data_IF_102410408192
#
_entry.id   IF_102410408192
#
_cell.length_a   1.000
_cell.length_b   1.000
_cell.length_c   1.000
_cell.angle_alpha   90.00
_cell.angle_beta   90.00
_cell.angle_gamma   90.00
#
_symmetry.space_group_name_H-M   'P 1'
#
loop_
_entity.id
_entity.type
_entity.pdbx_description
1 polymer ?
#
# COMPACT_ATOMS: atom_id res chain seq x y z
N UNK A 1 -1.58 -15.66 -12.21
CA UNK A 1 -0.90 -14.43 -12.15
C UNK A 1 -1.35 -13.37 -11.19
N UNK A 2 -2.50 -13.20 -11.07
CA UNK A 2 -2.64 -12.67 -9.32
C UNK A 2 -2.00 -13.19 -8.17
N UNK A 3 -2.03 -14.47 -8.12
CA UNK A 3 -1.35 -15.13 -6.79
C UNK A 3 0.22 -15.18 -6.43
N UNK A 4 1.12 -14.92 -7.84
CA UNK A 4 2.33 -14.66 -8.01
C UNK A 4 2.28 -13.11 -7.41
N UNK A 5 1.35 -12.22 -7.90
CA UNK A 5 1.27 -10.82 -7.88
C UNK A 5 1.65 -10.04 -5.75
N UNK A 6 0.53 -11.05 -5.16
CA UNK A 6 0.45 -10.64 -4.12
C UNK A 6 1.43 -11.71 -3.29
N UNK A 7 1.85 -12.48 -3.60
CA UNK A 7 3.10 -13.05 -2.95
C UNK A 7 4.70 -12.30 -3.69
N UNK A 8 4.71 -11.72 -4.48
CA UNK A 8 5.59 -11.03 -4.76
C UNK A 8 5.67 -9.85 -3.65
N UNK A 9 4.33 -9.05 -3.76
CA UNK A 9 4.31 -7.82 -2.43
C UNK A 9 4.15 -8.43 -1.23
N UNK A 10 4.16 -9.42 -0.79
CA UNK A 10 4.43 -10.15 0.51
C UNK A 10 6.21 -10.00 1.03
N UNK A 11 6.88 -10.38 -0.24
CA UNK A 11 8.25 -10.45 -0.38
C UNK A 11 8.82 -9.20 -0.10
N UNK A 12 8.28 -8.03 -1.12
CA UNK A 12 8.68 -6.73 -0.78
C UNK A 12 8.40 -6.48 0.66
N UNK A 13 7.70 -5.97 1.20
CA UNK A 13 7.19 -6.16 2.56
C UNK A 13 8.00 -6.67 3.72
N UNK A 14 8.44 -7.74 3.58
CA UNK A 14 9.14 -8.74 4.68
C UNK A 14 10.53 -8.03 4.24
N UNK A 15 10.94 -7.64 3.18
CA UNK A 15 12.58 -7.16 2.93
C UNK A 15 12.37 -6.21 3.83
N UNK A 16 11.27 -5.14 3.64
CA UNK A 16 11.32 -3.38 3.85
C UNK A 16 11.58 -3.70 5.73
N UNK A 17 10.90 -4.73 6.13
CA UNK A 17 11.17 -4.92 7.85
C UNK A 17 12.16 -5.71 8.33
N UNK A 18 13.35 -6.41 7.46
CA UNK A 18 14.21 -6.52 7.69
C UNK A 18 15.16 -5.81 7.13
N UNK A 19 15.49 -4.59 6.44
CA UNK A 19 15.83 -3.78 5.78
C UNK A 19 16.27 -2.28 7.02
N UNK A 20 14.83 -2.70 7.96
CA UNK A 20 14.93 -1.54 9.05
C UNK A 20 14.51 -1.84 10.45
N UNK A 21 15.61 -1.85 10.90
CA UNK A 21 15.05 -2.20 12.74
C UNK A 21 14.19 -0.90 12.90
N UNK A 22 13.75 -0.22 12.64
CA UNK A 22 13.24 0.79 13.02
C UNK A 22 11.42 0.70 12.30
N UNK A 23 10.43 0.51 13.17
CA UNK A 23 9.39 0.63 12.62
C UNK A 23 8.56 1.94 12.15
N UNK A 24 9.26 2.84 12.44
CA UNK A 24 8.56 4.60 11.85
C UNK A 24 9.53 4.25 10.50
N UNK A 25 10.97 3.97 10.37
CA UNK A 25 11.10 4.30 9.19
C UNK A 25 10.78 3.40 8.12
N UNK A 26 10.24 2.35 8.63
CA UNK A 26 8.98 0.87 7.54
C UNK A 26 7.93 1.63 7.57
N UNK A 27 7.06 2.78 8.10
CA UNK A 27 6.31 3.47 7.49
C UNK A 27 6.38 4.45 6.65
N UNK A 28 7.69 5.30 6.90
CA UNK A 28 7.92 6.26 6.58
C UNK A 28 8.25 5.63 4.69
N UNK A 29 9.01 4.55 4.91
CA UNK A 29 8.97 3.68 3.26
C UNK A 29 8.15 2.95 2.36
N UNK A 30 7.20 2.29 3.02
CA UNK A 30 5.90 2.08 2.75
C UNK A 30 5.66 2.59 1.36
N UNK A 31 5.45 4.15 1.24
CA UNK A 31 4.62 4.19 -0.40
C UNK A 31 5.53 4.13 -0.86
N UNK A 32 6.97 3.78 -0.96
CA UNK A 32 7.58 3.18 -1.90
C UNK A 32 7.20 2.16 -2.80
N UNK A 33 6.75 0.92 -2.24
CA UNK A 33 5.84 0.00 -3.00
C UNK A 33 4.78 0.27 -3.67
N UNK A 34 4.29 1.17 -3.75
CA UNK A 34 3.86 1.89 -4.77
C UNK A 34 4.38 2.69 -5.40
N UNK A 35 5.05 3.59 -5.65
CA UNK A 35 5.66 4.32 -6.12
C UNK A 35 6.28 4.04 -7.49
N UNK A 36 7.09 2.50 -6.85
CA UNK A 36 8.32 1.74 -7.99
C UNK A 36 7.35 1.72 -9.31
N UNK A 37 6.18 1.33 -9.26
CA UNK A 37 5.48 0.90 -9.83
C UNK A 37 5.19 2.08 -11.53
N UNK A 38 5.05 3.21 -10.30
CA UNK A 38 4.96 4.40 -11.44
C UNK A 38 5.97 4.96 -12.37
N UNK A 39 6.79 4.45 -11.69
CA UNK A 39 8.82 5.15 -12.06
C UNK A 39 8.75 3.76 -13.55
N UNK A 40 8.09 2.52 -13.47
CA UNK A 40 8.48 1.55 -14.09
C UNK A 40 7.00 2.31 -15.20
N UNK A 41 7.23 3.46 -16.04
CA UNK A 41 6.33 3.12 -17.74
C UNK A 41 4.87 3.66 -16.81
N UNK A 42 4.54 4.28 -16.11
CA UNK A 42 3.63 4.82 -15.10
C UNK A 42 2.96 4.02 -15.18
N UNK A 43 2.92 2.74 -14.88
CA UNK A 43 2.23 1.83 -14.36
C UNK A 43 1.15 2.15 -12.98
N UNK A 44 0.63 1.13 -12.85
CA UNK A 44 -0.18 1.38 -11.23
C UNK A 44 0.06 -0.83 -10.93
N UNK A 45 -0.43 -0.87 -9.33
CA UNK A 45 -0.84 -2.02 -8.99
C UNK A 45 -2.10 -2.91 -9.86
N UNK A 46 -1.50 -4.14 -10.12
CA UNK A 46 -2.16 -4.81 -10.66
C UNK A 46 -3.39 -4.52 -9.94
N UNK A 47 -3.36 -5.10 -8.79
CA UNK A 47 -4.76 -5.33 -8.11
C UNK A 47 -5.74 -4.43 -7.87
N UNK A 48 -5.15 -2.70 -7.83
CA UNK A 48 -5.75 -1.62 -8.08
C UNK A 48 -6.64 -1.81 -9.66
N UNK A 49 -6.24 -2.11 -10.67
CA UNK A 49 -6.79 -2.20 -11.66
C UNK A 49 -8.14 -3.19 -11.75
N UNK A 50 -7.71 -4.62 -11.31
CA UNK A 50 -8.29 -5.96 -11.34
C UNK A 50 -9.43 -5.01 -10.22
N UNK A 51 -9.39 -4.41 -9.02
CA UNK A 51 -10.46 -3.88 -8.23
C UNK A 51 -11.50 -3.05 -8.77
N UNK A 52 -11.15 -2.16 -10.36
CA UNK A 52 -11.73 -0.88 -10.18
C UNK A 52 -12.77 -2.40 -11.90
N UNK A 53 -12.22 -3.25 -12.32
CA UNK A 53 -12.85 -4.33 -12.75
C UNK A 53 -13.55 -5.20 -12.20
N UNK A 54 -14.38 -5.51 -10.99
CA UNK A 54 -14.08 -6.45 -10.50
C UNK A 54 -15.57 -6.69 -11.03
N UNK A 55 -16.74 -6.23 -11.07
CA UNK A 55 -18.17 -7.08 -12.13
C UNK A 55 -17.57 -8.23 -13.14
N UNK A 56 -16.57 -7.90 -13.84
CA UNK A 56 -16.07 -8.81 -14.92
C UNK A 56 -15.12 -9.35 -14.50
N UNK A 57 -14.63 -9.76 -13.07
CA UNK A 57 -13.63 -10.62 -12.74
C UNK A 57 -14.10 -12.06 -12.23
N UNK A 58 -13.32 -13.21 -13.01
CA UNK A 58 -13.44 -14.50 -12.17
C UNK A 58 -13.72 -14.14 -10.57
N UNK A 59 -14.34 -15.23 -9.79
CA UNK A 59 -14.02 -15.16 -8.41
C UNK A 59 -13.05 -15.81 -7.77
N UNK A 60 -12.37 -16.67 -8.64
CA UNK A 60 -11.16 -16.97 -7.91
C UNK A 60 -9.96 -15.93 -7.97
N UNK A 61 -9.77 -14.70 -9.26
CA UNK A 61 -9.07 -13.53 -9.41
C UNK A 61 -9.58 -12.56 -8.35
N UNK A 62 -10.87 -12.37 -7.75
CA UNK A 62 -10.94 -11.44 -7.20
C UNK A 62 -10.39 -11.51 -5.68
N UNK A 63 -10.42 -13.11 -5.40
CA UNK A 63 -9.49 -13.73 -4.30
C UNK A 63 -8.75 -13.08 -4.22
N UNK A 64 -7.57 -13.17 -5.18
CA UNK A 64 -6.70 -12.87 -5.24
C UNK A 64 -6.27 -11.41 -5.23
N UNK A 65 -7.14 -10.54 -5.41
CA UNK A 65 -7.27 -9.37 -5.37
C UNK A 65 -7.46 -8.96 -3.71
N UNK A 66 -8.17 -9.48 -2.93
CA UNK A 66 -8.68 -9.13 -1.84
C UNK A 66 -7.54 -9.97 -0.90
N UNK A 67 -6.85 -10.85 -1.11
CA UNK A 67 -5.52 -11.54 -0.28
C UNK A 67 -4.36 -10.42 -0.54
N UNK A 68 -4.28 -9.77 -1.42
CA UNK A 68 -3.50 -8.46 -1.71
C UNK A 68 -3.63 -7.82 -0.90
N UNK A 69 -4.50 -6.76 -0.71
CA UNK A 69 -5.35 -6.14 -0.18
C UNK A 69 -4.87 -6.34 1.52
N UNK A 70 -5.68 -7.57 1.79
CA UNK A 70 -5.46 -7.87 3.07
C UNK A 70 -3.75 -8.51 4.05
N UNK A 71 -2.45 -8.35 2.78
CA UNK A 71 -1.35 -9.00 3.00
C UNK A 71 -0.53 -7.20 3.44
N UNK A 72 -0.98 -6.41 2.73
CA UNK A 72 -0.71 -5.09 2.80
C UNK A 72 -1.66 -4.35 5.03
N UNK A 73 -2.43 -4.59 4.93
CA UNK A 73 -3.43 -4.12 6.01
C UNK A 73 -3.08 -4.84 6.80
N UNK A 74 -2.27 -6.62 7.12
CA UNK A 74 -1.46 -6.98 7.91
C UNK A 74 -0.33 -6.79 8.58
N UNK A 75 0.39 -6.64 7.15
CA UNK A 75 1.79 -5.77 7.79
C UNK A 75 1.46 -4.50 8.31
N UNK A 76 0.91 -3.18 7.64
CA UNK A 76 1.02 -1.97 8.19
C UNK A 76 0.47 -1.87 9.60
N UNK A 77 -0.95 -3.25 9.85
CA UNK A 77 -1.26 -3.23 11.41
C UNK A 77 0.11 -3.42 12.52
N UNK A 78 0.76 -5.04 11.75
CA UNK A 78 1.71 -4.73 12.81
C UNK A 78 3.28 -3.95 12.71
N UNK A 79 3.37 -3.19 11.69
CA UNK A 79 4.42 -1.97 12.00
C UNK A 79 4.00 -0.95 12.56
N UNK A 80 2.94 -0.27 12.61
CA UNK A 80 1.85 0.52 13.39
C UNK A 80 1.35 -0.05 14.85
N UNK A 81 1.66 -1.13 15.52
CA UNK A 81 1.71 -1.62 16.40
C UNK A 81 3.17 -1.37 17.28
N UNK A 82 4.36 -1.97 16.54
CA UNK A 82 5.61 -1.92 17.05
C UNK A 82 5.79 -0.52 16.71
N UNK A 83 5.68 0.38 16.42
CA UNK A 83 6.16 1.97 16.16
C UNK A 83 5.04 2.20 17.71
N UNK A 84 4.57 1.94 18.46
CA UNK A 84 3.94 2.48 19.09
C UNK A 84 2.51 3.63 18.78
N UNK A 85 2.19 3.35 17.87
CA UNK A 85 1.68 4.80 17.44
C UNK A 85 -0.26 4.23 17.36
N UNK A 86 -0.21 3.20 17.67
CA UNK A 86 -1.88 2.68 17.91
C UNK A 86 -1.86 1.55 19.01
N UNK A 87 -2.95 1.42 19.62
CA UNK A 87 -2.91 0.58 21.00
C UNK A 87 -3.54 -1.13 20.08
N UNK A 88 -3.49 -1.81 20.38
CA UNK A 88 -3.87 -3.26 19.73
C UNK A 88 -4.94 -3.54 19.22
N UNK A 89 -6.06 -2.54 19.97
CA UNK A 89 -7.45 -2.79 19.62
C UNK A 89 -7.87 -1.51 18.78
N UNK A 90 -7.37 -0.38 18.57
CA UNK A 90 -7.73 0.72 17.48
C UNK A 90 -7.31 0.30 16.19
N UNK A 91 -6.20 -0.06 15.56
CA UNK A 91 -5.62 -0.28 14.32
C UNK A 91 -6.49 -0.56 12.78
N UNK A 92 -7.69 -1.34 12.99
CA UNK A 92 -8.29 -1.78 11.78
C UNK A 92 -8.71 -0.55 11.04
N UNK A 93 -9.41 0.30 11.13
CA UNK A 93 -10.08 1.19 10.22
C UNK A 93 -8.78 2.41 10.18
N UNK A 94 -7.97 3.13 10.82
CA UNK A 94 -6.52 3.71 10.48
C UNK A 94 -5.57 2.82 9.56
N UNK A 95 -5.22 1.85 9.85
CA UNK A 95 -4.64 0.40 8.92
C UNK A 95 -4.91 1.25 7.33
N UNK A 96 -6.80 0.21 7.28
CA UNK A 96 -6.84 0.34 6.10
C UNK A 96 -7.33 1.75 5.47
N UNK A 97 -7.56 2.84 5.89
CA UNK A 97 -7.29 4.29 5.91
C UNK A 97 -6.09 4.59 5.11
N UNK A 98 -4.80 4.31 5.55
CA UNK A 98 -3.23 4.31 4.95
C UNK A 98 -2.91 3.40 3.80
N UNK A 99 -3.63 2.18 3.67
CA UNK A 99 -3.77 1.44 2.70
C UNK A 99 -4.48 2.01 1.39
N UNK A 100 -5.30 2.74 1.79
CA UNK A 100 -6.07 2.87 0.49
C UNK A 100 -5.90 4.30 0.43
N UNK A 101 -5.44 5.44 0.76
CA UNK A 101 -4.83 6.70 0.61
C UNK A 101 -3.70 5.92 0.13
N UNK A 102 -2.57 5.21 0.02
CA UNK A 102 -1.37 5.36 -0.46
C UNK A 102 -2.04 4.40 -1.79
N UNK A 103 -2.18 3.20 -2.16
CA UNK A 103 -3.13 2.89 -3.17
C UNK A 103 -3.93 4.01 -4.18
N UNK A 104 -5.03 4.73 -3.38
CA UNK A 104 -5.46 6.29 -4.45
C UNK A 104 -4.40 7.23 -4.68
N UNK A 105 -3.17 7.36 -4.04
CA UNK A 105 -2.37 8.18 -4.73
C UNK A 105 -1.94 7.86 -5.91
N UNK A 106 -1.63 6.61 -6.13
CA UNK A 106 -0.82 5.81 -7.30
C UNK A 106 -1.63 5.95 -8.39
N UNK A 107 -3.06 5.97 -8.45
CA UNK A 107 -4.01 5.55 -9.12
C UNK A 107 -4.13 7.45 -9.85
N UNK A 108 -4.49 8.14 -8.83
CA UNK A 108 -4.52 9.82 -9.11
C UNK A 108 -3.48 9.82 -10.40
N UNK A 109 -2.53 10.05 -9.56
CA UNK A 109 -0.85 10.09 -10.22
C UNK A 109 -0.90 9.60 -11.69
N UNK A 110 -1.51 8.03 -11.62
CA UNK A 110 -1.43 7.44 -12.96
C UNK A 110 -2.65 8.14 -13.89
N UNK A 111 -3.20 8.73 -13.22
CA UNK A 111 -4.64 9.41 -14.30
C UNK A 111 -3.83 10.15 -14.84
N UNK A 112 -2.59 10.79 -14.41
CA UNK A 112 -2.34 12.21 -15.25
C UNK A 112 -1.16 12.61 -15.22
N UNK A 113 -0.66 11.05 -15.74
CA UNK A 113 0.75 10.63 -15.73
C UNK A 113 1.55 11.53 -15.33
N UNK A 114 1.78 11.70 -13.77
CA UNK A 114 2.85 12.20 -13.46
C UNK A 114 3.10 11.76 -12.07
N UNK A 115 4.27 11.63 -12.24
CA UNK A 115 4.58 10.91 -10.39
C UNK A 115 4.55 12.08 -9.54
N UNK A 116 5.11 13.30 -9.64
CA UNK A 116 5.36 14.43 -8.68
C UNK A 116 3.83 14.36 -7.74
N UNK A 117 2.43 13.85 -8.49
CA UNK A 117 1.41 14.12 -7.77
C UNK A 117 1.20 12.95 -7.11
N UNK A 118 1.80 12.00 -7.25
CA UNK A 118 1.88 11.09 -5.71
C UNK A 118 2.43 11.61 -4.84
N UNK A 119 3.99 11.88 -4.86
CA UNK A 119 5.14 12.44 -3.60
C UNK A 119 4.23 13.37 -3.03
N UNK A 120 3.62 14.58 -3.67
CA UNK A 120 2.83 15.33 -3.42
C UNK A 120 1.81 15.24 -2.45
N UNK A 121 0.77 14.32 -2.60
CA UNK A 121 -0.50 13.10 -2.11
C UNK A 121 0.45 12.87 -0.55
N UNK A 122 1.62 12.28 -0.44
CA UNK A 122 2.47 11.16 0.74
C UNK A 122 2.77 12.23 1.42
N UNK A 123 3.24 13.23 0.77
CA UNK A 123 3.41 14.69 1.64
C UNK A 123 2.43 15.16 2.34
N UNK A 124 1.10 15.32 1.63
CA UNK A 124 0.03 15.47 2.29
C UNK A 124 -0.38 14.68 3.63
N UNK A 125 -0.49 13.56 3.41
CA UNK A 125 -0.94 12.30 4.00
C UNK A 125 0.32 12.11 5.15
N UNK A 126 1.71 12.93 5.40
CA UNK A 126 2.47 13.23 6.51
C UNK A 126 2.07 14.24 6.98
N UNK A 127 1.87 15.25 6.83
CA UNK A 127 1.61 16.34 7.41
C UNK A 127 0.02 16.68 7.79
N UNK A 128 -0.98 15.92 7.06
CA UNK A 128 -2.10 15.60 8.08
C UNK A 128 -2.57 14.54 9.13
N UNK A 129 -0.73 13.75 9.72
CA UNK A 129 -0.70 12.97 10.28
C UNK A 129 -1.66 11.51 10.15
N UNK A 130 -1.83 11.13 8.50
CA UNK A 130 -2.67 9.75 8.22
C UNK A 130 -1.29 9.19 8.09
N UNK A 131 -0.53 9.62 7.53
CA UNK A 131 0.83 8.43 7.67
C UNK A 131 1.54 9.22 8.29
N UNK A 132 2.57 8.07 9.70
CA UNK A 132 3.98 8.61 10.22
C UNK A 132 4.61 9.79 9.64
N UNK A 133 5.19 10.48 9.71
CA UNK A 133 6.16 11.22 9.33
C UNK A 133 7.54 11.36 10.03
#
# INVERSE_FOLDING_TARGET
>A
MARRYWEDSAAVLESLQEESPDPLHCLHRYPETFRKALENANRICLCSFMAAESDDLPGEMMQEVQTFAEVHIAWLSKVLSAAGVVDSKGSDPWTRAIFAAVAGAQLIARSRSDVSIYDTLIDGYRATGLLPA
#
